data_IF_126345406811
#
_entry.id   IF_126345406811
#
_cell.length_a   1.000
_cell.length_b   1.000
_cell.length_c   1.000
_cell.angle_alpha   90.00
_cell.angle_beta   90.00
_cell.angle_gamma   90.00
#
_symmetry.space_group_name_H-M   'P 1'
#
loop_
_entity.id
_entity.type
_entity.pdbx_description
1 polymer ?
#
# COMPACT_ATOMS: atom_id res chain seq x y z
N UNK A 1 3.19 7.35 -4.54
CA UNK A 1 4.85 7.17 -4.64
C UNK A 1 5.37 7.06 -3.14
N UNK A 2 6.19 6.17 -2.67
CA UNK A 2 6.75 6.17 -1.41
C UNK A 2 7.72 6.62 -1.26
N UNK A 3 8.34 8.00 -0.78
CA UNK A 3 9.81 8.75 -0.80
C UNK A 3 10.00 8.18 0.05
N UNK A 4 11.77 8.55 0.31
CA UNK A 4 12.57 8.06 1.18
C UNK A 4 12.33 8.94 2.33
N UNK A 5 12.26 10.37 1.79
CA UNK A 5 12.09 11.94 2.87
C UNK A 5 10.86 11.05 3.71
N UNK A 6 10.02 10.34 3.42
CA UNK A 6 8.76 9.79 4.34
C UNK A 6 9.76 8.95 5.58
N UNK A 7 10.87 8.69 5.66
CA UNK A 7 11.08 7.17 6.89
C UNK A 7 11.07 8.10 7.96
N UNK A 8 11.62 9.21 8.67
CA UNK A 8 12.05 9.39 9.74
C UNK A 8 10.40 9.97 10.56
N UNK A 9 9.44 10.14 9.28
CA UNK A 9 8.30 10.03 9.83
C UNK A 9 7.42 9.33 10.38
N UNK A 10 7.57 8.01 9.03
CA UNK A 10 7.15 6.36 9.59
C UNK A 10 7.75 5.83 10.45
N UNK A 11 9.20 6.15 11.15
CA UNK A 11 9.49 5.75 12.43
C UNK A 11 9.72 6.41 13.67
N UNK A 12 9.15 7.48 13.43
CA UNK A 12 8.44 8.51 14.32
C UNK A 12 6.97 7.71 15.13
N UNK A 13 6.26 7.27 14.22
CA UNK A 13 4.82 7.12 14.21
C UNK A 13 4.83 5.14 14.54
N UNK A 14 6.00 5.08 14.08
CA UNK A 14 5.86 3.34 14.77
C UNK A 14 6.57 3.19 16.26
N UNK A 15 7.53 4.05 16.38
CA UNK A 15 7.66 4.58 17.90
C UNK A 15 6.56 4.87 19.01
N UNK A 16 5.70 5.75 18.17
CA UNK A 16 4.39 6.70 19.24
C UNK A 16 3.66 5.14 19.57
N UNK A 17 3.27 4.26 18.15
CA UNK A 17 2.07 3.68 18.44
C UNK A 17 2.88 2.24 18.85
N UNK A 18 3.88 2.13 19.04
CA UNK A 18 4.50 0.70 19.69
C UNK A 18 4.87 -0.39 18.34
N UNK A 19 4.47 0.06 17.13
CA UNK A 19 5.00 -0.94 16.36
C UNK A 19 6.44 -1.13 15.84
N UNK A 20 6.60 -2.59 15.35
CA UNK A 20 7.84 -2.81 15.26
C UNK A 20 8.31 -2.87 13.95
N UNK A 21 7.83 -2.26 12.96
CA UNK A 21 8.62 -2.07 11.86
C UNK A 21 7.83 -0.67 11.13
N UNK A 22 8.86 -0.10 10.46
CA UNK A 22 8.37 0.90 9.50
C UNK A 22 9.50 0.90 8.12
N UNK A 23 8.54 1.22 7.12
CA UNK A 23 9.54 1.68 5.96
C UNK A 23 9.23 2.94 4.96
N UNK A 24 9.77 3.17 4.36
CA UNK A 24 9.54 4.14 3.03
C UNK A 24 9.61 3.71 2.00
N UNK A 25 10.05 2.37 2.10
CA UNK A 25 9.78 1.25 0.57
C UNK A 25 9.22 0.51 0.17
N UNK A 26 7.66 0.67 -0.80
CA UNK A 26 6.72 -0.65 -0.90
C UNK A 26 7.12 -1.55 -1.40
N UNK A 27 8.02 -1.95 -2.09
CA UNK A 27 8.52 -2.97 -2.61
C UNK A 27 9.09 -4.13 -1.16
N UNK A 28 9.97 -3.24 -0.18
CA UNK A 28 10.10 -3.59 0.97
C UNK A 28 9.10 -4.73 2.18
N UNK A 29 7.46 -3.81 1.60
CA UNK A 29 6.71 -4.46 2.17
C UNK A 29 5.88 -5.62 1.35
N UNK A 30 5.90 -5.22 0.37
CA UNK A 30 5.44 -6.28 -1.17
C UNK A 30 6.15 -7.58 -0.78
N UNK A 31 7.53 -7.73 -0.57
CA UNK A 31 8.06 -9.07 -0.84
C UNK A 31 8.45 -9.85 1.29
N UNK A 32 8.16 -9.08 2.04
CA UNK A 32 7.82 -9.01 3.69
C UNK A 32 7.05 -10.36 3.69
N UNK A 33 7.32 -11.72 3.96
CA UNK A 33 7.00 -13.32 4.47
C UNK A 33 5.76 -12.63 5.56
N UNK A 34 5.99 -12.01 6.57
CA UNK A 34 5.16 -11.56 7.15
C UNK A 34 3.98 -10.94 7.41
N UNK A 35 3.64 -10.24 5.88
CA UNK A 35 2.82 -9.27 5.80
C UNK A 35 1.81 -10.21 4.84
N UNK A 36 0.49 -10.29 4.92
CA UNK A 36 -0.25 -11.02 4.31
C UNK A 36 -1.36 -10.17 4.24
N UNK A 37 -1.82 -8.50 4.36
CA UNK A 37 -2.52 -7.87 4.23
C UNK A 37 -2.34 -6.06 3.96
N UNK A 38 -2.23 -5.77 3.37
CA UNK A 38 -2.00 -4.15 2.82
C UNK A 38 -3.30 -3.31 2.67
N UNK A 39 -3.40 -2.53 3.71
CA UNK A 39 -4.08 -1.24 3.63
C UNK A 39 -3.60 0.15 3.15
N UNK A 40 -4.53 0.93 1.65
CA UNK A 40 -3.81 1.74 1.18
C UNK A 40 -4.66 2.64 1.43
N UNK A 41 -4.12 3.53 2.19
CA UNK A 41 -4.73 5.28 2.49
C UNK A 41 -3.82 6.42 2.15
N UNK A 42 -3.77 6.34 0.58
CA UNK A 42 -2.66 7.14 -0.04
C UNK A 42 -3.48 8.17 -0.23
N UNK A 43 -2.52 9.36 -1.17
CA UNK A 43 -3.91 10.13 -1.71
C UNK A 43 -4.37 9.09 -2.80
N UNK A 44 -5.53 9.60 -3.37
CA UNK A 44 -6.33 9.13 -4.45
C UNK A 44 -5.51 8.89 -5.90
N UNK A 45 -5.06 9.18 -6.20
CA UNK A 45 -4.31 8.73 -7.64
C UNK A 45 -3.65 8.17 -7.48
N UNK A 46 -3.16 7.54 -6.43
CA UNK A 46 -2.20 6.41 -6.19
C UNK A 46 -2.59 5.23 -5.89
N UNK A 47 -4.33 5.11 -5.11
CA UNK A 47 -4.91 3.78 -5.00
C UNK A 47 -4.57 2.68 -6.61
N UNK A 48 -5.11 3.56 -7.19
CA UNK A 48 -4.66 1.83 -8.32
C UNK A 48 -3.44 1.51 -8.42
N UNK A 49 -2.60 1.90 -8.55
CA UNK A 49 -1.30 1.60 -8.34
C UNK A 49 -0.53 0.48 -7.61
N UNK A 50 -1.41 1.01 -6.43
CA UNK A 50 -0.51 0.08 -5.23
C UNK A 50 -1.37 -0.93 -4.75
N UNK A 51 -2.85 -0.66 -5.30
CA UNK A 51 -3.67 -2.00 -5.22
C UNK A 51 -3.10 -3.20 -6.17
N UNK A 52 -3.08 -2.56 -7.64
CA UNK A 52 -2.47 -3.82 -8.69
C UNK A 52 -1.30 -4.26 -8.11
N UNK A 53 -0.02 -3.42 -7.32
CA UNK A 53 1.38 -4.42 -7.12
C UNK A 53 0.80 -4.88 -5.47
N UNK A 54 0.39 -4.56 -5.36
CA UNK A 54 -0.21 -5.55 -4.15
C UNK A 54 -0.95 -7.07 -4.11
N UNK A 55 -1.94 -7.08 -5.43
CA UNK A 55 -2.53 -8.33 -5.68
C UNK A 55 -1.13 -8.74 -6.39
N UNK A 56 -0.57 -8.52 -7.81
CA UNK A 56 0.35 -8.77 -8.39
C UNK A 56 1.34 -9.57 -7.73
N UNK A 57 1.62 -8.96 -5.94
CA UNK A 57 2.48 -9.79 -4.94
C UNK A 57 1.79 -10.72 -4.37
N UNK A 58 0.57 -11.14 -4.67
CA UNK A 58 0.13 -12.33 -4.03
C UNK A 58 -0.55 -11.94 -2.71
N UNK A 59 -0.81 -10.60 -2.36
CA UNK A 59 -1.25 -10.29 -0.83
C UNK A 59 -2.92 -9.28 -1.09
N UNK A 60 -3.41 -9.46 -0.02
CA UNK A 60 -4.28 -9.16 0.19
C UNK A 60 -4.83 -7.69 0.55
N UNK A 61 -5.13 -6.45 -0.14
CA UNK A 61 -5.68 -5.19 -0.01
C UNK A 61 -7.11 -4.62 0.34
N UNK A 62 -7.06 -3.61 1.36
CA UNK A 62 -8.06 -2.86 1.25
C UNK A 62 -7.40 -1.86 1.07
N UNK A 63 -8.45 -1.13 0.22
CA UNK A 63 -8.28 0.37 -0.45
C UNK A 63 -9.17 1.17 -0.10
N UNK A 64 -8.62 2.69 0.78
CA UNK A 64 -9.92 3.21 1.14
C UNK A 64 -10.72 4.39 -0.31
N UNK A 65 -11.11 4.49 -0.38
CA UNK A 65 -12.50 5.43 -0.44
C UNK A 65 -11.71 6.60 -0.89
N UNK A 66 -11.67 7.26 -2.62
CA UNK A 66 -12.86 6.45 -3.64
C UNK A 66 -11.34 5.69 -3.95
N UNK A 67 -11.65 4.31 -4.40
CA UNK A 67 -10.90 3.11 -4.49
C UNK A 67 -9.71 3.59 -5.83
N UNK A 68 -10.69 4.03 -7.02
CA UNK A 68 -9.53 4.54 -7.94
C UNK A 68 -10.53 5.61 -9.29
N UNK A 69 -9.53 6.24 -9.95
CA UNK A 69 -10.53 7.46 -10.37
C UNK A 69 -11.07 7.02 -11.27
N UNK A 70 -10.60 5.77 -12.05
CA UNK A 70 -11.56 5.63 -13.44
C UNK A 70 -12.05 3.71 -12.91
N UNK A 71 -13.01 4.11 -13.76
CA UNK A 71 -13.73 2.69 -13.60
C UNK A 71 -13.12 1.48 -14.44
N UNK A 72 -12.37 1.80 -15.59
CA UNK A 72 -11.15 0.65 -15.87
C UNK A 72 -10.01 -0.09 -15.21
N UNK A 73 -9.87 1.31 -14.62
CA UNK A 73 -8.94 0.86 -13.15
C UNK A 73 -9.39 -0.05 -12.31
N UNK A 74 -10.62 -0.21 -11.90
CA UNK A 74 -11.13 -0.99 -11.05
C UNK A 74 -11.49 -1.96 -11.49
N UNK A 75 -11.84 -1.98 -12.80
CA UNK A 75 -12.36 -3.49 -13.55
C UNK A 75 -10.86 -4.63 -13.74
N UNK A 76 -9.94 -3.71 -13.77
CA UNK A 76 -8.55 -4.50 -14.26
C UNK A 76 -8.31 -4.98 -12.30
N UNK A 77 -8.55 -4.40 -11.73
CA UNK A 77 -8.36 -4.54 -10.08
C UNK A 77 -8.77 -5.86 -9.81
N UNK A 78 -10.25 -6.30 -10.29
CA UNK A 78 -11.46 -7.11 -9.95
C UNK A 78 -10.56 -8.38 -10.74
N UNK A 79 -9.90 -8.44 -12.09
CA UNK A 79 -9.73 -9.28 -12.57
C UNK A 79 -8.59 -10.26 -12.40
N UNK A 80 -7.73 -9.20 -11.38
CA UNK A 80 -6.25 -9.46 -10.70
C UNK A 80 -6.79 -10.25 -9.50
N UNK A 81 -7.81 -10.28 -8.44
CA UNK A 81 -8.81 -10.33 -7.62
C UNK A 81 -8.84 -12.24 -7.33
#
# INVERSE_FOLDING_TARGET
MSTPQSLDKAETLAKQYGLTQATSYYEAILSNPDVDTIYVGTPNHTHYDYAKQTLLAGKHVICERPFTLHLEEFEELIKLA
#
